data_IF_721504515852
#
_entry.id   IF_721504515852
#
_cell.length_a   1.000
_cell.length_b   1.000
_cell.length_c   1.000
_cell.angle_alpha   90.00
_cell.angle_beta   90.00
_cell.angle_gamma   90.00
#
_symmetry.space_group_name_H-M   'P 1'
#
loop_
_entity.id
_entity.type
_entity.pdbx_description
1 polymer ?
#
# COMPACT_ATOMS: atom_id res chain seq x y z
N UNK A 1 -6.20 0.16 2.26
CA UNK A 1 -5.93 0.96 3.35
C UNK A 1 -4.63 0.68 3.97
N UNK A 2 -4.14 1.71 4.69
CA UNK A 2 -2.92 1.17 5.55
C UNK A 2 -3.26 0.03 6.50
N UNK A 3 -2.45 -1.01 6.93
CA UNK A 3 -2.88 -1.87 7.76
C UNK A 3 -2.13 -1.44 9.39
N UNK A 4 -3.41 -0.78 10.56
CA UNK A 4 -3.25 -0.24 11.40
C UNK A 4 -2.33 -1.17 12.32
N UNK A 5 -2.02 -1.82 12.49
CA UNK A 5 -1.26 -2.72 13.76
C UNK A 5 0.13 -2.62 13.16
N UNK A 6 0.60 -1.98 11.71
CA UNK A 6 1.60 -2.32 11.24
C UNK A 6 2.12 -0.99 11.74
N UNK A 7 3.63 -0.64 12.88
CA UNK A 7 4.19 0.13 13.76
C UNK A 7 4.75 1.47 12.23
N UNK A 8 4.84 0.62 11.28
CA UNK A 8 5.51 1.78 10.10
C UNK A 8 4.59 1.46 9.18
N UNK A 9 2.98 2.42 9.21
CA UNK A 9 2.20 2.42 8.47
C UNK A 9 2.67 2.87 6.69
N UNK A 10 1.96 2.09 5.58
CA UNK A 10 2.28 2.03 4.63
C UNK A 10 1.77 3.52 4.20
N UNK A 11 2.06 4.49 3.15
CA UNK A 11 1.56 5.62 2.93
C UNK A 11 0.84 5.26 1.51
N UNK A 12 0.25 5.55 1.04
CA UNK A 12 -0.38 5.74 -0.52
C UNK A 12 0.16 7.24 -1.03
N UNK A 13 0.72 7.10 -2.28
CA UNK A 13 1.17 8.21 -2.76
C UNK A 13 0.03 8.56 -3.97
N UNK A 14 -0.66 9.95 -4.02
CA UNK A 14 -1.87 10.14 -5.23
C UNK A 14 -1.11 9.74 -6.44
N UNK A 15 -1.90 9.07 -7.27
CA UNK A 15 -1.37 9.35 -8.95
C UNK A 15 -2.95 9.85 -9.08
N UNK A 16 -2.49 10.70 -10.42
CA UNK A 16 -3.37 11.84 -11.29
C UNK A 16 -2.37 12.32 -12.53
N UNK A 17 -3.78 13.07 -13.31
CA UNK A 17 -3.13 13.93 -14.02
C UNK A 17 -1.48 14.48 -14.03
N UNK A 18 -1.22 14.92 -12.72
CA UNK A 18 0.07 15.78 -13.16
C UNK A 18 1.01 14.54 -12.68
N UNK A 19 0.89 13.52 -12.28
CA UNK A 19 1.95 12.65 -11.85
C UNK A 19 2.95 12.01 -13.33
N UNK A 20 2.71 12.12 -14.54
CA UNK A 20 3.63 12.10 -15.94
C UNK A 20 3.22 10.87 -16.47
N UNK A 21 2.56 10.20 -15.55
CA UNK A 21 2.47 8.89 -16.33
C UNK A 21 1.18 8.64 -17.45
N UNK A 22 1.27 8.31 -18.67
CA UNK A 22 0.09 7.50 -19.41
C UNK A 22 -0.74 6.46 -18.56
N UNK A 23 -2.08 6.78 -18.82
CA UNK A 23 -2.89 6.16 -17.87
C UNK A 23 -2.61 6.25 -16.02
N UNK A 24 -3.03 6.93 -15.11
CA UNK A 24 -3.19 7.33 -14.62
C UNK A 24 -4.05 6.06 -13.55
N UNK A 25 -4.74 5.91 -13.80
CA UNK A 25 -5.91 4.97 -13.18
C UNK A 25 -5.26 3.81 -13.53
N UNK A 26 -4.42 3.37 -13.79
CA UNK A 26 -3.53 1.78 -14.27
C UNK A 26 -2.71 1.71 -13.34
N UNK A 27 -2.50 2.69 -12.23
CA UNK A 27 -1.00 2.58 -11.26
C UNK A 27 -1.66 2.71 -9.76
N UNK A 28 -1.17 2.50 -8.79
CA UNK A 28 -0.96 2.92 -7.37
C UNK A 28 0.20 2.48 -6.64
N UNK A 29 0.18 3.85 -6.39
CA UNK A 29 1.93 3.78 -5.36
C UNK A 29 1.59 4.28 -4.54
N UNK A 30 2.69 3.48 -3.28
CA UNK A 30 2.72 3.62 -2.19
C UNK A 30 4.28 3.47 -1.76
N UNK A 31 4.47 3.85 -0.23
CA UNK A 31 5.52 3.97 0.49
C UNK A 31 5.39 3.07 1.49
N UNK A 32 6.45 2.19 2.03
CA UNK A 32 6.97 1.41 3.07
C UNK A 32 8.11 2.19 3.17
N UNK A 33 7.85 2.35 4.74
CA UNK A 33 9.41 2.37 5.36
C UNK A 33 10.12 1.11 5.40
N UNK A 34 11.68 1.07 5.17
CA UNK A 34 12.34 -0.21 6.00
C UNK A 34 11.68 -0.47 7.36
N UNK A 35 12.13 -1.48 7.24
CA UNK A 35 11.92 -2.22 8.30
C UNK A 35 12.51 -3.73 8.32
N UNK A 36 12.70 -4.49 9.34
CA UNK A 36 13.33 -6.16 9.59
C UNK A 36 12.23 -6.88 10.32
N UNK A 37 12.64 -8.24 10.06
CA UNK A 37 11.59 -8.66 11.09
C UNK A 37 12.50 -9.21 12.13
N UNK A 38 12.01 -9.46 13.55
CA UNK A 38 12.85 -9.18 14.82
C UNK A 38 12.30 -10.90 15.70
N UNK A 39 13.36 -11.38 16.23
CA UNK A 39 13.11 -12.32 17.03
C UNK A 39 12.14 -12.00 18.44
N UNK A 40 12.03 -13.07 19.69
CA UNK A 40 10.98 -12.46 20.78
C UNK A 40 12.06 -11.25 21.54
N UNK A 41 13.14 -11.48 21.22
CA UNK A 41 14.56 -10.40 22.10
C UNK A 41 14.25 -9.01 21.46
N UNK A 42 13.67 -9.10 20.15
CA UNK A 42 13.53 -7.83 19.38
C UNK A 42 15.10 -7.17 19.01
N UNK A 43 15.39 -8.05 18.62
CA UNK A 43 16.82 -8.45 17.74
C UNK A 43 16.65 -8.57 16.40
N UNK A 44 17.33 -7.71 15.36
CA UNK A 44 16.64 -8.08 13.76
C UNK A 44 17.35 -9.42 13.34
N UNK A 45 16.31 -9.85 12.97
CA UNK A 45 16.86 -11.00 11.65
C UNK A 45 17.68 -10.34 10.75
N UNK A 46 18.80 -11.00 10.09
CA UNK A 46 19.48 -10.35 9.11
C UNK A 46 19.28 -11.45 8.20
N UNK A 47 17.95 -11.39 7.59
CA UNK A 47 17.45 -11.95 6.64
C UNK A 47 16.62 -11.06 5.51
N UNK A 48 16.04 -11.82 4.39
CA UNK A 48 15.73 -10.74 3.18
C UNK A 48 13.97 -10.68 3.14
N UNK A 49 14.11 -9.57 3.51
CA UNK A 49 12.63 -9.41 3.19
C UNK A 49 11.85 -9.28 2.05
N UNK A 50 10.88 -10.28 1.29
CA UNK A 50 9.92 -10.03 0.57
C UNK A 50 8.93 -9.74 0.35
N UNK A 51 8.74 -8.56 -0.19
CA UNK A 51 7.01 -8.31 -0.58
C UNK A 51 6.15 -8.73 -1.43
N UNK A 52 5.02 -8.77 -0.76
CA UNK A 52 4.12 -9.60 -1.86
C UNK A 52 2.83 -8.42 -2.08
N UNK A 53 2.07 -8.75 -2.85
CA UNK A 53 1.19 -7.31 -2.99
C UNK A 53 -0.03 -8.52 -3.63
N UNK A 54 -1.50 -8.76 -3.35
CA UNK A 54 -2.78 -8.90 -4.20
C UNK A 54 -2.78 -7.67 -4.87
N UNK A 55 -3.44 -7.66 -6.34
CA UNK A 55 -4.06 -6.51 -6.95
C UNK A 55 -5.55 -7.39 -7.85
N UNK A 56 -6.65 -6.14 -7.70
CA UNK A 56 -7.49 -6.24 -8.89
C UNK A 56 -7.98 -5.12 -9.55
N UNK A 57 -8.35 -5.26 -10.68
CA UNK A 57 -8.68 -4.11 -11.79
C UNK A 57 -10.35 -4.24 -11.60
N UNK A 58 -10.82 -2.83 -11.84
CA UNK A 58 -12.15 -2.48 -11.33
C UNK A 58 -12.41 -1.05 -12.57
N UNK A 59 -14.15 -1.34 -12.95
CA UNK A 59 -14.49 -0.08 -14.14
C UNK A 59 -15.43 0.37 -12.85
N UNK A 60 -14.82 1.73 -12.50
CA UNK A 60 -15.88 2.63 -12.41
C UNK A 60 -17.15 2.68 -12.48
N UNK A 61 -18.28 2.71 -11.43
CA UNK A 61 -19.69 2.86 -11.82
C UNK A 61 -20.55 4.10 -10.87
N UNK A 62 -21.86 4.41 -10.99
CA UNK A 62 -22.21 5.20 -10.09
C UNK A 62 -22.09 4.23 -8.78
N UNK A 63 -22.05 3.58 -8.98
CA UNK A 63 -22.45 2.44 -6.79
C UNK A 63 -21.48 2.24 -6.63
N UNK A 64 -20.01 2.14 -7.53
CA UNK A 64 -18.64 1.36 -7.03
C UNK A 64 -17.81 2.53 -7.78
N UNK A 65 -17.11 3.19 -6.79
CA UNK A 65 -16.10 4.00 -6.62
C UNK A 65 -14.64 3.68 -7.55
N UNK A 66 -14.76 2.53 -7.69
CA UNK A 66 -13.31 1.81 -7.33
C UNK A 66 -11.76 1.61 -6.53
N UNK A 67 -12.69 2.37 -5.45
CA UNK A 67 -11.94 3.19 -4.42
C UNK A 67 -12.25 2.12 -3.03
N UNK A 68 -10.97 1.97 -2.24
CA UNK A 68 -11.77 1.23 -1.20
C UNK A 68 -11.65 2.45 -0.02
N UNK A 69 -13.42 1.67 0.66
CA UNK A 69 -13.32 2.78 1.92
C UNK A 69 -12.97 2.28 3.02
N UNK A 70 -11.55 3.06 3.91
CA UNK A 70 -11.15 2.74 5.01
C UNK A 70 -11.75 3.84 6.23
N UNK A 71 -11.87 2.59 7.02
CA UNK A 71 -13.01 3.07 7.93
C UNK A 71 -11.72 3.55 9.13
N UNK A 72 -11.73 4.83 9.77
CA UNK A 72 -11.08 5.10 10.77
C UNK A 72 -11.62 4.25 11.68
N UNK A 73 -10.28 3.50 12.46
CA UNK A 73 -10.92 2.64 14.05
C UNK A 73 -10.63 4.14 14.66
#
# INVERSE_FOLDING_TARGET
CPYTDDHYLTKLIPVNGTSGLAYPTHYRRFVLKMFAFVNTDMTPVQETVFIHCSTSVCLPSAQDSCEPVCARR
#
